data_IF_033556075297
#
_entry.id   IF_033556075297
#
_cell.length_a   1.000
_cell.length_b   1.000
_cell.length_c   1.000
_cell.angle_alpha   90.00
_cell.angle_beta   90.00
_cell.angle_gamma   90.00
#
_symmetry.space_group_name_H-M   'P 1'
#
loop_
_entity.id
_entity.type
_entity.pdbx_description
1 polymer ?
#
# COMPACT_ATOMS: atom_id res chain seq x y z
N UNK A 1 10.68 4.96 -18.63
CA UNK A 1 10.93 6.25 -17.39
C UNK A 1 10.84 5.19 -16.31
N UNK A 2 12.52 5.52 -15.27
CA UNK A 2 12.72 4.30 -14.88
C UNK A 2 12.07 5.63 -12.97
N UNK A 3 11.07 4.69 -12.19
CA UNK A 3 10.57 5.73 -11.20
C UNK A 3 11.29 4.72 -9.42
N UNK A 4 11.84 3.76 -10.53
CA UNK A 4 12.33 2.37 -8.86
C UNK A 4 14.13 2.63 -8.83
N UNK A 5 14.17 4.38 -8.51
CA UNK A 5 15.83 4.36 -8.05
C UNK A 5 16.00 5.26 -6.83
N UNK A 6 15.09 5.03 -5.81
CA UNK A 6 15.26 5.37 -4.40
C UNK A 6 15.22 5.20 -2.92
N UNK A 7 16.08 3.59 -3.57
CA UNK A 7 16.23 3.44 -2.21
C UNK A 7 18.00 3.77 -1.71
N UNK A 8 18.25 4.61 -0.51
CA UNK A 8 19.36 4.95 -0.25
C UNK A 8 19.36 6.39 0.68
N UNK A 9 18.91 6.65 1.92
CA UNK A 9 19.28 7.64 2.68
C UNK A 9 20.22 7.14 3.79
N UNK A 10 21.17 7.63 4.26
CA UNK A 10 22.16 7.57 5.30
C UNK A 10 21.83 7.44 6.50
N UNK A 11 21.84 6.38 7.07
CA UNK A 11 21.30 6.45 8.96
C UNK A 11 21.85 7.10 9.74
N UNK A 12 22.40 8.02 9.32
CA UNK A 12 23.47 9.04 10.45
C UNK A 12 23.25 10.38 11.02
N UNK A 13 21.93 10.56 10.48
CA UNK A 13 21.45 12.23 10.66
C UNK A 13 20.17 12.64 11.26
N UNK A 14 19.63 11.52 12.34
CA UNK A 14 18.79 11.18 13.59
C UNK A 14 18.90 11.69 15.07
N UNK A 15 19.77 12.46 15.15
CA UNK A 15 20.03 12.83 16.59
C UNK A 15 20.00 14.24 16.82
N UNK A 16 18.71 14.97 17.20
CA UNK A 16 18.93 16.29 17.59
C UNK A 16 17.80 17.23 17.12
N UNK A 17 16.40 16.72 17.79
CA UNK A 17 15.80 18.54 18.64
C UNK A 17 14.18 17.67 19.25
N UNK A 18 13.98 19.06 19.87
CA UNK A 18 12.93 18.47 21.24
C UNK A 18 11.42 19.05 20.87
N UNK A 19 10.42 18.72 21.08
CA UNK A 19 9.25 19.15 20.69
C UNK A 19 8.37 20.46 21.36
N UNK A 20 9.33 21.36 21.71
CA UNK A 20 9.12 22.50 22.56
C UNK A 20 8.40 23.32 22.31
N UNK A 21 8.55 24.14 21.05
CA UNK A 21 8.80 25.67 20.48
C UNK A 21 7.86 26.20 19.96
N UNK A 22 6.95 25.31 19.56
CA UNK A 22 5.44 25.54 18.52
C UNK A 22 4.05 25.33 18.78
N UNK A 23 3.87 27.25 19.45
CA UNK A 23 2.38 27.07 19.78
C UNK A 23 2.74 28.83 19.57
N UNK A 24 1.56 29.68 19.41
CA UNK A 24 0.76 29.99 18.09
C UNK A 24 0.81 30.99 17.86
N UNK A 25 1.13 32.00 16.43
CA UNK A 25 0.37 33.71 16.62
C UNK A 25 -0.98 34.22 16.51
N UNK A 26 -1.35 34.25 17.12
CA UNK A 26 -2.88 35.66 16.86
C UNK A 26 -2.78 36.18 15.91
N UNK A 27 -3.64 36.21 14.73
CA UNK A 27 -3.82 37.16 14.25
C UNK A 27 -5.64 38.05 13.95
N UNK A 28 -5.24 39.41 14.71
CA UNK A 28 -6.64 40.24 14.77
C UNK A 28 -6.49 41.08 13.48
N UNK A 29 -7.48 41.40 12.75
CA UNK A 29 -6.96 42.38 11.48
C UNK A 29 -8.87 41.92 10.98
N UNK A 30 -9.94 43.10 11.03
CA UNK A 30 -10.89 43.21 10.25
C UNK A 30 -10.69 43.96 9.35
N UNK A 31 -11.08 43.64 8.36
CA UNK A 31 -11.15 43.96 6.81
C UNK A 31 -12.74 44.57 6.49
N UNK A 32 -12.97 45.63 6.82
CA UNK A 32 -13.80 46.33 6.01
C UNK A 32 -14.10 46.10 4.36
N UNK A 33 -14.80 45.25 3.71
CA UNK A 33 -14.52 45.26 2.10
C UNK A 33 -16.19 46.69 1.82
N UNK A 34 -15.96 46.88 0.29
CA UNK A 34 -16.88 47.86 -0.10
C UNK A 34 -17.51 46.73 -1.25
N UNK A 35 -18.95 47.27 -1.77
CA UNK A 35 -20.18 46.57 -2.33
C UNK A 35 -19.55 46.18 -3.65
N UNK A 36 -18.80 46.70 -4.36
CA UNK A 36 -18.16 46.76 -5.61
C UNK A 36 -17.17 45.38 -5.63
N UNK A 37 -16.52 45.19 -4.26
CA UNK A 37 -15.68 44.18 -4.19
C UNK A 37 -16.40 42.63 -4.20
N UNK A 38 -17.00 43.34 -3.20
CA UNK A 38 -18.26 41.51 -2.73
C UNK A 38 -18.94 40.80 -4.32
N UNK A 39 -19.20 41.52 -5.13
CA UNK A 39 -19.65 41.50 -6.73
C UNK A 39 -18.55 40.57 -7.51
N UNK A 40 -17.23 41.39 -7.44
CA UNK A 40 -16.39 40.58 -7.85
C UNK A 40 -15.32 39.34 -7.06
N UNK A 41 -16.04 39.20 -5.98
CA UNK A 41 -15.50 38.34 -4.99
C UNK A 41 -16.49 37.19 -5.50
N UNK A 42 -17.79 37.15 -5.91
CA UNK A 42 -18.85 36.37 -6.15
C UNK A 42 -18.57 35.66 -7.57
N UNK A 43 -17.94 36.51 -8.46
CA UNK A 43 -18.19 36.24 -9.62
C UNK A 43 -16.62 35.12 -9.63
N UNK A 44 -15.62 35.85 -9.07
CA UNK A 44 -14.43 35.35 -9.00
C UNK A 44 -14.83 33.73 -8.02
N UNK A 45 -15.06 33.51 -7.28
CA UNK A 45 -15.81 32.15 -6.61
C UNK A 45 -16.73 31.31 -6.88
N UNK A 46 -17.74 32.08 -7.88
CA UNK A 46 -18.18 31.22 -8.68
C UNK A 46 -17.80 30.58 -10.34
N UNK A 47 -16.62 31.29 -10.44
CA UNK A 47 -15.90 30.74 -11.29
C UNK A 47 -14.62 29.72 -11.33
N UNK A 48 -14.25 29.78 -10.29
CA UNK A 48 -13.39 29.24 -9.93
C UNK A 48 -14.26 27.82 -8.98
N UNK A 49 -16.14 27.96 -8.70
CA UNK A 49 -16.32 26.46 -8.49
C UNK A 49 -16.84 26.08 -9.87
N UNK A 50 -17.02 26.45 -10.95
CA UNK A 50 -17.39 26.15 -11.89
C UNK A 50 -15.95 25.20 -12.74
N UNK A 51 -15.33 25.82 -12.80
CA UNK A 51 -13.58 25.13 -13.14
C UNK A 51 -12.95 24.01 -12.37
N UNK A 52 -13.23 23.77 -11.22
CA UNK A 52 -13.68 22.87 -10.33
C UNK A 52 -14.45 21.61 -10.49
N UNK A 53 -16.17 22.21 -10.61
CA UNK A 53 -16.49 21.19 -11.02
C UNK A 53 -16.62 20.21 -12.51
N UNK A 54 -15.75 21.10 -13.38
CA UNK A 54 -15.77 20.52 -14.35
C UNK A 54 -14.12 19.76 -14.47
N UNK A 55 -13.20 20.29 -13.97
CA UNK A 55 -12.12 18.90 -13.76
C UNK A 55 -12.45 18.07 -12.84
N UNK A 56 -13.47 18.39 -12.00
CA UNK A 56 -14.52 17.03 -11.69
C UNK A 56 -15.43 16.09 -11.65
N UNK A 57 -15.74 17.11 -12.98
CA UNK A 57 -16.74 16.24 -14.17
C UNK A 57 -15.64 15.23 -15.20
N UNK A 58 -14.52 16.21 -15.38
CA UNK A 58 -13.74 15.28 -16.29
C UNK A 58 -12.95 14.36 -15.70
N UNK A 59 -12.55 14.41 -14.37
CA UNK A 59 -12.10 13.34 -13.69
C UNK A 59 -12.83 12.24 -13.38
N UNK A 60 -13.79 12.43 -13.09
CA UNK A 60 -14.95 11.35 -12.44
C UNK A 60 -15.28 10.87 -13.65
N UNK A 61 -15.44 11.33 -15.09
CA UNK A 61 -16.04 10.49 -16.79
C UNK A 61 -14.94 9.70 -16.98
N UNK A 62 -13.41 10.40 -16.36
CA UNK A 62 -12.12 9.78 -17.53
C UNK A 62 -12.13 8.42 -16.26
N UNK A 63 -12.57 8.99 -14.77
CA UNK A 63 -12.14 7.32 -14.04
C UNK A 63 -13.47 6.59 -14.63
N UNK A 64 -14.27 6.86 -14.35
CA UNK A 64 -15.39 5.67 -15.03
C UNK A 64 -15.23 5.28 -16.24
N UNK A 65 -14.83 5.84 -17.08
CA UNK A 65 -14.03 4.92 -18.58
C UNK A 65 -12.99 3.89 -18.33
N UNK A 66 -12.30 4.46 -17.58
CA UNK A 66 -10.98 3.84 -16.61
C UNK A 66 -11.17 2.41 -16.45
N UNK A 67 -12.01 2.59 -15.20
CA UNK A 67 -13.09 1.69 -14.66
C UNK A 67 -14.18 0.55 -15.45
N UNK A 68 -14.70 1.08 -16.60
CA UNK A 68 -14.93 0.04 -17.61
C UNK A 68 -14.13 0.07 -18.44
N UNK A 69 -13.29 0.09 -19.05
CA UNK A 69 -12.32 -0.26 -19.52
C UNK A 69 -11.31 -1.60 -18.99
N UNK A 70 -11.21 -1.45 -17.63
CA UNK A 70 -10.40 -1.95 -16.61
C UNK A 70 -11.02 -3.24 -16.80
N UNK A 71 -12.10 -3.43 -16.01
CA UNK A 71 -13.81 -4.37 -16.21
C UNK A 71 -13.69 -4.96 -17.32
N UNK A 72 -13.69 -4.80 -18.49
CA UNK A 72 -13.67 -5.24 -19.59
C UNK A 72 -12.52 -6.09 -20.24
N UNK A 73 -11.14 -5.57 -20.19
CA UNK A 73 -9.98 -6.22 -19.92
C UNK A 73 -9.15 -6.91 -18.77
N UNK A 74 -9.93 -6.41 -17.78
CA UNK A 74 -9.37 -7.66 -16.90
C UNK A 74 -8.68 -9.11 -17.44
N UNK A 75 -8.16 -9.58 -16.48
CA UNK A 75 -7.71 -11.03 -16.37
C UNK A 75 -8.97 -11.81 -15.83
N UNK A 76 -8.59 -13.18 -16.47
CA UNK A 76 -10.18 -13.64 -15.16
C UNK A 76 -10.05 -14.17 -13.86
N UNK A 77 -11.13 -14.16 -13.30
CA UNK A 77 -10.83 -14.60 -11.77
C UNK A 77 -10.66 -16.32 -11.81
N UNK A 78 -9.94 -16.58 -11.27
CA UNK A 78 -9.82 -18.10 -10.57
C UNK A 78 -10.77 -18.29 -9.90
N UNK A 79 -11.52 -20.09 -9.79
CA UNK A 79 -12.41 -20.17 -8.96
C UNK A 79 -12.03 -20.46 -7.70
N UNK A 80 -12.41 -19.67 -6.88
CA UNK A 80 -12.27 -19.64 -5.40
C UNK A 80 -12.26 -21.05 -4.82
N UNK A 81 -10.35 -21.60 -4.32
CA UNK A 81 -10.04 -22.46 -3.60
C UNK A 81 -10.92 -22.96 -2.46
N UNK A 82 -11.80 -24.38 -2.97
CA UNK A 82 -12.53 -24.78 -2.38
C UNK A 82 -12.33 -24.85 -0.25
N UNK A 83 -13.31 -23.97 0.40
CA UNK A 83 -13.14 -24.17 1.91
C UNK A 83 -12.66 -25.60 1.83
N UNK A 84 -12.81 -26.57 1.71
CA UNK A 84 -12.73 -28.20 2.25
C UNK A 84 -11.25 -28.59 1.86
N UNK A 85 -10.57 -27.62 1.56
CA UNK A 85 -8.89 -27.97 1.37
C UNK A 85 -8.16 -27.83 2.45
N UNK A 86 -8.47 -28.92 3.70
CA UNK A 86 -8.38 -28.21 4.76
C UNK A 86 -6.88 -28.66 5.01
N UNK A 87 -6.15 -27.68 5.65
CA UNK A 87 -4.29 -27.50 5.98
C UNK A 87 -4.24 -29.07 6.72
N UNK A 88 -3.98 -30.10 6.13
CA UNK A 88 -3.79 -31.41 6.14
C UNK A 88 -2.16 -31.99 6.51
N UNK A 89 -1.22 -31.62 7.21
CA UNK A 89 0.01 -31.93 7.94
C UNK A 89 -0.03 -33.44 8.10
N UNK A 90 0.60 -34.23 7.41
CA UNK A 90 0.92 -35.70 8.24
C UNK A 90 1.17 -35.49 10.36
N UNK A 91 0.64 -36.26 10.40
CA UNK A 91 0.51 -36.53 12.48
C UNK A 91 1.77 -36.12 12.58
N UNK A 92 3.04 -36.93 11.96
CA UNK A 92 3.98 -36.78 12.67
C UNK A 92 4.65 -36.11 12.28
N UNK A 93 4.84 -34.82 11.44
CA UNK A 93 5.27 -34.14 10.75
C UNK A 93 5.36 -32.34 11.21
N UNK A 94 5.97 -32.12 11.87
CA UNK A 94 5.65 -30.83 12.13
C UNK A 94 5.72 -29.69 10.99
N UNK A 95 5.11 -28.56 10.93
CA UNK A 95 5.18 -27.55 9.87
C UNK A 95 6.71 -26.83 9.89
N UNK A 96 7.11 -26.94 11.13
CA UNK A 96 8.97 -26.50 11.73
C UNK A 96 9.92 -27.40 11.54
N UNK A 97 9.13 -28.98 11.22
CA UNK A 97 10.90 -29.75 10.69
C UNK A 97 10.56 -29.97 9.08
N UNK A 98 9.54 -29.58 8.44
CA UNK A 98 9.43 -29.30 7.15
C UNK A 98 10.25 -28.14 7.10
N UNK A 99 9.87 -26.69 7.64
CA UNK A 99 10.30 -25.56 7.58
C UNK A 99 11.51 -24.98 7.26
N UNK A 100 12.49 -26.54 8.00
CA UNK A 100 13.88 -26.49 8.49
C UNK A 100 14.57 -27.46 7.54
N UNK A 101 13.66 -27.99 6.92
CA UNK A 101 14.46 -29.07 5.52
C UNK A 101 15.15 -28.33 4.67
N UNK A 102 15.97 -29.37 4.17
CA UNK A 102 17.82 -28.65 2.98
C UNK A 102 16.82 -28.03 1.76
N UNK A 103 15.71 -28.36 1.45
CA UNK A 103 14.70 -28.13 0.20
C UNK A 103 14.12 -27.09 0.29
N UNK A 104 13.11 -27.02 1.49
CA UNK A 104 12.54 -25.64 1.90
C UNK A 104 13.54 -24.63 2.08
N UNK A 105 14.52 -24.62 3.10
CA UNK A 105 15.60 -23.51 2.91
C UNK A 105 16.52 -23.51 1.58
N UNK A 106 16.52 -24.17 0.53
CA UNK A 106 17.41 -23.55 -0.55
C UNK A 106 15.98 -23.15 -1.67
N UNK A 107 14.83 -22.93 -1.39
CA UNK A 107 13.55 -22.78 -2.38
C UNK A 107 13.15 -21.32 -1.73
N UNK A 108 13.47 -21.40 -0.07
CA UNK A 108 13.47 -20.11 0.55
C UNK A 108 14.24 -18.81 0.22
N UNK A 109 15.38 -19.27 -0.39
CA UNK A 109 16.62 -18.48 -0.78
C UNK A 109 16.30 -18.18 -2.34
N UNK A 110 16.01 -19.11 -2.95
CA UNK A 110 15.66 -18.80 -4.52
C UNK A 110 14.53 -18.16 -4.60
N UNK A 111 13.38 -18.28 -3.73
CA UNK A 111 12.36 -17.38 -3.41
C UNK A 111 12.94 -15.35 -3.22
N UNK A 112 13.76 -15.62 -2.06
CA UNK A 112 14.10 -14.52 -1.44
C UNK A 112 14.35 -13.43 -2.52
N UNK A 113 15.48 -13.74 -3.12
CA UNK A 113 16.20 -13.31 -4.35
C UNK A 113 15.43 -12.58 -5.65
N UNK A 114 14.16 -13.18 -5.55
CA UNK A 114 12.86 -12.67 -6.15
C UNK A 114 12.01 -11.40 -6.03
N UNK A 115 12.21 -11.69 -4.31
CA UNK A 115 10.99 -10.55 -3.41
C UNK A 115 12.19 -9.25 -3.73
N UNK A 116 13.05 -9.94 -3.39
CA UNK A 116 14.09 -8.82 -2.28
C UNK A 116 15.89 -9.01 -2.55
N UNK A 117 16.73 -8.61 -3.06
CA UNK A 117 17.79 -9.25 -3.11
C UNK A 117 18.79 -9.03 -2.07
N UNK A 118 18.98 -10.38 -1.30
CA UNK A 118 19.96 -10.27 -0.07
C UNK A 118 19.14 -10.39 1.19
N UNK A 119 17.57 -10.44 0.57
CA UNK A 119 16.75 -10.61 1.90
C UNK A 119 16.64 -12.32 2.39
N UNK A 120 16.82 -12.49 3.83
CA UNK A 120 16.97 -13.77 4.36
C UNK A 120 14.86 -14.36 4.04
N UNK A 121 14.95 -15.97 3.44
CA UNK A 121 13.58 -15.81 3.33
C UNK A 121 12.84 -16.38 4.39
N UNK A 122 11.95 -15.67 4.91
CA UNK A 122 10.74 -15.61 5.91
C UNK A 122 9.75 -16.98 5.56
N UNK A 123 9.29 -17.22 4.33
CA UNK A 123 8.84 -17.66 3.48
C UNK A 123 9.22 -18.80 2.86
N UNK A 124 8.82 -20.14 2.75
CA UNK A 124 9.48 -21.23 2.46
C UNK A 124 8.27 -22.23 2.10
N UNK A 125 8.67 -23.03 1.20
CA UNK A 125 7.85 -24.37 0.68
C UNK A 125 7.75 -25.54 1.67
N UNK A 126 7.00 -26.19 2.13
CA UNK A 126 6.90 -26.66 3.23
C UNK A 126 6.44 -28.03 2.58
N UNK A 127 5.59 -28.22 1.60
CA UNK A 127 4.94 -29.20 0.87
C UNK A 127 4.27 -28.38 -0.40
N UNK A 128 3.75 -29.54 -1.54
CA UNK A 128 3.95 -29.49 -2.78
C UNK A 128 2.77 -27.96 -3.05
N UNK A 129 1.72 -28.04 -1.84
CA UNK A 129 0.23 -27.19 -1.98
C UNK A 129 0.47 -26.38 -0.72
N UNK A 130 1.69 -26.46 -0.22
CA UNK A 130 1.15 -25.21 0.99
C UNK A 130 3.15 -24.31 1.72
N UNK A 131 2.91 -22.94 1.77
CA UNK A 131 4.33 -22.01 2.20
C UNK A 131 4.04 -21.81 3.45
N UNK A 132 5.05 -22.13 4.26
CA UNK A 132 4.77 -21.32 6.03
C UNK A 132 6.06 -20.26 5.93
N UNK A 133 5.50 -18.98 6.80
CA UNK A 133 6.01 -17.85 6.40
C UNK A 133 6.04 -17.74 8.16
N UNK A 134 7.67 -17.08 8.84
CA UNK A 134 7.82 -17.18 9.65
C UNK A 134 7.97 -15.55 10.10
N UNK A 135 7.52 -14.97 11.32
CA UNK A 135 7.85 -13.61 11.05
C UNK A 135 6.41 -12.62 11.51
N UNK A 136 6.95 -11.61 10.93
CA UNK A 136 5.30 -10.37 10.17
C UNK A 136 4.42 -10.55 12.04
N UNK A 137 3.47 -9.79 11.35
CA UNK A 137 2.08 -9.79 12.12
C UNK A 137 0.77 -11.31 11.94
N UNK A 138 1.73 -13.16 11.97
CA UNK A 138 0.46 -13.52 11.21
C UNK A 138 -1.25 -13.24 11.33
N UNK A 139 -1.65 -12.91 12.98
CA UNK A 139 -3.26 -12.41 13.05
C UNK A 139 -3.87 -11.59 11.72
N UNK A 140 -2.73 -10.51 11.32
CA UNK A 140 -3.11 -9.03 10.92
C UNK A 140 -3.48 -9.69 9.51
N UNK A 141 -2.23 -10.21 8.91
CA UNK A 141 -2.47 -10.72 7.47
C UNK A 141 -3.20 -12.13 7.10
N UNK A 142 -3.61 -13.08 8.03
CA UNK A 142 -4.56 -13.49 8.22
C UNK A 142 -6.17 -13.37 8.29
N UNK A 143 -6.57 -12.35 8.93
CA UNK A 143 -7.79 -11.45 9.09
C UNK A 143 -7.73 -10.84 7.61
N UNK A 144 -7.02 -9.66 7.37
CA UNK A 144 -6.73 -9.14 6.15
C UNK A 144 -7.21 -10.11 4.86
N UNK A 145 -6.23 -11.47 4.55
CA UNK A 145 -6.72 -12.41 3.61
C UNK A 145 -8.37 -13.07 3.66
N UNK A 146 -8.94 -12.96 5.03
CA UNK A 146 -10.14 -13.55 5.03
C UNK A 146 -11.04 -12.07 4.64
N UNK A 147 -10.79 -11.23 5.31
CA UNK A 147 -11.63 -10.07 4.76
C UNK A 147 -11.95 -9.89 3.25
N UNK A 148 -10.80 -10.30 2.43
CA UNK A 148 -10.42 -9.97 1.69
C UNK A 148 -10.72 -11.10 0.02
N UNK A 149 -10.80 -12.24 0.71
CA UNK A 149 -11.49 -13.57 0.06
C UNK A 149 -13.19 -13.72 -0.07
N UNK A 150 -13.63 -12.92 1.54
CA UNK A 150 -15.19 -13.07 1.94
C UNK A 150 -16.03 -11.99 0.94
N UNK A 151 -15.46 -10.54 0.76
CA UNK A 151 -15.77 -9.20 0.39
C UNK A 151 -15.13 -9.09 -0.66
N UNK A 152 -14.45 -9.78 -1.60
CA UNK A 152 -13.81 -9.32 -3.18
C UNK A 152 -13.61 -10.56 -3.88
N UNK A 153 -13.35 -10.16 -4.94
CA UNK A 153 -13.53 -11.28 -6.24
C UNK A 153 -11.07 -11.21 -6.34
N UNK A 154 -10.49 -10.83 -5.35
CA UNK A 154 -9.20 -10.39 -5.80
C UNK A 154 -8.56 -12.04 -4.98
N UNK A 155 -7.68 -12.87 -6.21
CA UNK A 155 -7.51 -13.77 -5.80
C UNK A 155 -6.56 -13.65 -4.53
N UNK A 156 -6.55 -14.45 -3.53
CA UNK A 156 -5.66 -14.67 -2.28
C UNK A 156 -5.26 -15.83 -2.06
N UNK A 157 -4.32 -16.18 -1.25
CA UNK A 157 -3.98 -17.08 -0.66
C UNK A 157 -5.29 -18.02 0.55
N UNK A 158 -5.17 -18.99 0.61
CA UNK A 158 -5.61 -19.28 2.27
C UNK A 158 -4.60 -19.24 3.05
N UNK A 159 -4.63 -18.75 4.59
CA UNK A 159 -3.84 -18.76 5.79
C UNK A 159 -3.94 -19.63 6.80
N UNK A 160 -3.44 -20.06 7.24
CA UNK A 160 -3.75 -20.83 8.80
C UNK A 160 -2.58 -20.32 9.85
N UNK A 161 -2.89 -19.77 11.04
CA UNK A 161 -2.17 -19.73 12.12
C UNK A 161 -1.49 -20.93 12.42
N UNK A 162 -0.28 -21.25 12.76
CA UNK A 162 0.26 -22.41 13.60
C UNK A 162 0.69 -21.85 14.65
N UNK A 163 1.45 -21.11 14.69
CA UNK A 163 2.13 -20.75 16.31
C UNK A 163 1.61 -19.13 16.10
N UNK A 164 1.99 -18.37 17.31
CA UNK A 164 2.17 -16.59 17.51
C UNK A 164 2.82 -16.15 16.17
N UNK A 165 4.11 -16.86 15.96
CA UNK A 165 4.71 -16.13 14.72
C UNK A 165 4.58 -17.02 13.63
N UNK A 166 3.62 -17.94 13.19
CA UNK A 166 3.95 -18.65 12.42
C UNK A 166 2.64 -18.77 11.52
N UNK A 167 2.47 -18.80 10.23
CA UNK A 167 1.51 -18.58 9.03
C UNK A 167 1.76 -19.81 7.83
N UNK A 168 0.48 -20.82 8.36
CA UNK A 168 0.33 -21.08 7.13
C UNK A 168 0.00 -20.74 6.00
N UNK A 169 0.28 -20.72 4.35
CA UNK A 169 -0.10 -20.23 3.22
C UNK A 169 -0.28 -21.44 2.66
N UNK A 170 -1.69 -21.43 1.72
CA UNK A 170 -2.27 -22.10 0.59
C UNK A 170 -0.74 -21.81 -0.78
N UNK A 171 0.08 -22.59 -1.28
CA UNK A 171 1.21 -22.26 -1.91
C UNK A 171 0.58 -22.05 -3.42
N UNK A 172 0.66 -20.64 -4.07
CA UNK A 172 0.36 -20.29 -5.21
C UNK A 172 1.28 -20.58 -6.50
N UNK A 173 0.60 -21.70 -7.28
CA UNK A 173 1.25 -22.07 -8.84
C UNK A 173 1.43 -20.86 -9.76
N UNK A 174 2.69 -20.70 -9.77
CA UNK A 174 2.47 -19.42 -11.21
C UNK A 174 4.41 -19.07 -10.74
N UNK A 175 4.59 -17.62 -11.45
CA UNK A 175 5.73 -16.90 -11.80
C UNK A 175 5.10 -15.86 -10.77
N UNK A 176 6.50 -15.42 -10.00
CA UNK A 176 5.91 -13.19 -9.79
C UNK A 176 6.26 -12.64 -11.22
N UNK A 177 5.64 -11.74 -11.07
CA UNK A 177 5.35 -10.56 -11.84
C UNK A 177 7.33 -9.76 -11.95
N UNK A 178 7.30 -9.70 -11.00
CA UNK A 178 9.11 -9.50 -10.76
C UNK A 178 10.09 -10.05 -11.78
N UNK A 179 9.68 -11.61 -12.27
CA UNK A 179 10.58 -12.18 -13.19
C UNK A 179 9.71 -12.27 -14.50
N UNK A 180 8.90 -12.32 -14.86
CA UNK A 180 7.85 -12.50 -15.83
C UNK A 180 7.64 -11.45 -16.84
N UNK A 181 7.54 -10.32 -16.26
CA UNK A 181 7.12 -8.63 -16.67
C UNK A 181 7.85 -8.20 -18.18
N UNK A 182 9.01 -8.49 -18.22
CA UNK A 182 9.61 -8.44 -19.49
C UNK A 182 9.78 -8.92 -20.81
N UNK A 183 8.72 -10.29 -20.15
CA UNK A 183 8.65 -11.12 -21.31
C UNK A 183 6.87 -11.82 -21.79
N UNK A 184 6.73 -11.10 -21.18
CA UNK A 184 4.91 -10.60 -21.24
C UNK A 184 4.87 -9.71 -22.36
N UNK A 185 3.92 -10.16 -23.13
CA UNK A 185 3.46 -9.28 -24.57
C UNK A 185 2.83 -8.21 -23.52
N UNK A 186 2.74 -6.96 -24.43
CA UNK A 186 1.91 -5.17 -23.96
C UNK A 186 0.58 -5.38 -23.85
N UNK A 187 0.12 -6.33 -24.53
CA UNK A 187 -1.14 -6.64 -24.50
C UNK A 187 -1.91 -7.38 -23.00
N UNK A 188 -0.75 -8.03 -22.76
CA UNK A 188 -1.16 -8.80 -21.45
C UNK A 188 -0.69 -8.09 -20.42
N UNK A 189 0.54 -7.46 -20.82
CA UNK A 189 0.87 -6.17 -19.67
C UNK A 189 -0.10 -5.41 -19.11
N UNK A 190 -1.03 -4.98 -19.94
CA UNK A 190 -2.36 -3.96 -20.16
C UNK A 190 -3.33 -4.61 -19.42
N UNK A 191 -3.79 -6.06 -19.63
CA UNK A 191 -4.81 -6.57 -19.28
C UNK A 191 -4.16 -6.67 -17.50
N UNK A 192 -2.77 -6.70 -17.51
CA UNK A 192 -2.43 -6.93 -15.59
C UNK A 192 -2.89 -5.60 -15.02
N UNK A 193 -2.80 -4.63 -15.70
CA UNK A 193 -2.83 -3.17 -15.45
C UNK A 193 -4.34 -3.18 -15.10
N UNK A 194 -4.87 -3.16 -16.27
CA UNK A 194 -6.77 -3.50 -16.04
C UNK A 194 -6.95 -4.26 -14.70
N UNK A 195 -6.52 -5.03 -14.34
CA UNK A 195 -7.23 -6.17 -13.45
C UNK A 195 -6.43 -5.84 -12.05
N UNK A 196 -5.21 -4.94 -12.22
CA UNK A 196 -4.59 -4.27 -10.65
C UNK A 196 -5.42 -3.29 -10.25
N UNK A 197 -6.44 -2.04 -11.27
CA UNK A 197 -7.20 -0.94 -11.33
C UNK A 197 -8.62 -1.69 -10.73
N UNK A 198 -9.19 -2.93 -11.40
CA UNK A 198 -10.26 -3.43 -10.66
C UNK A 198 -10.04 -4.07 -8.94
N UNK A 199 -8.78 -4.94 -8.69
CA UNK A 199 -8.45 -4.78 -7.71
C UNK A 199 -8.33 -3.55 -6.47
N UNK A 200 -7.89 -2.52 -6.75
CA UNK A 200 -7.36 -1.72 -6.16
C UNK A 200 -8.91 -0.54 -5.85
N UNK A 201 -9.82 -1.00 -6.60
CA UNK A 201 -11.15 -0.10 -6.65
C UNK A 201 -12.11 -0.86 -5.70
N UNK A 202 -11.88 -2.71 -5.84
CA UNK A 202 -12.54 -3.14 -4.96
C UNK A 202 -12.27 -3.19 -3.48
N UNK A 203 -10.64 -2.70 -3.16
CA UNK A 203 -9.97 -2.80 -2.17
C UNK A 203 -10.58 -1.25 -1.85
N UNK A 204 -10.90 -0.32 -2.29
CA UNK A 204 -11.21 0.94 -1.98
C UNK A 204 -12.67 1.08 -1.79
N UNK A 205 -13.80 0.47 -1.85
CA UNK A 205 -15.21 -0.20 -1.84
C UNK A 205 -15.43 -0.91 -0.91
N UNK A 206 -14.80 -1.30 -0.11
CA UNK A 206 -14.91 -1.94 1.86
C UNK A 206 -15.35 -1.04 2.41
N UNK A 207 -15.81 -1.45 3.61
CA UNK A 207 -16.27 -0.92 4.94
C UNK A 207 -14.84 -0.15 5.19
N UNK A 208 -15.17 1.06 5.61
CA UNK A 208 -14.38 2.40 5.76
C UNK A 208 -13.70 2.02 7.34
N UNK A 209 -12.96 2.25 7.70
CA UNK A 209 -12.48 2.42 9.30
C UNK A 209 -12.72 4.16 10.21
N UNK A 210 -12.46 4.02 10.72
CA UNK A 210 -12.99 5.13 12.22
C UNK A 210 -11.03 5.76 12.01
N UNK A 211 -10.23 4.87 12.06
CA UNK A 211 -9.17 4.46 12.96
C UNK A 211 -8.21 4.31 11.41
N UNK A 212 -6.73 5.18 11.42
CA UNK A 212 -6.24 4.56 10.42
C UNK A 212 -4.89 3.23 10.89
N UNK A 213 -4.55 2.59 9.93
CA UNK A 213 -3.58 1.55 10.69
C UNK A 213 -4.63 0.31 9.99
N UNK A 214 -3.98 -0.85 10.84
CA UNK A 214 -3.94 -2.49 10.32
C UNK A 214 -5.02 -2.69 11.30
N UNK A 215 -6.15 -3.82 10.75
CA UNK A 215 -7.29 -4.15 11.61
C UNK A 215 -6.95 -5.02 12.90
N UNK A 216 -5.61 -5.00 13.08
CA UNK A 216 -5.06 -5.77 14.28
C UNK A 216 -3.62 -5.57 14.57
N UNK A 217 -2.94 -5.05 15.60
CA UNK A 217 -1.66 -4.74 15.62
C UNK A 217 -1.05 -3.08 15.78
N UNK A 218 0.02 -3.09 15.40
CA UNK A 218 0.73 -1.97 15.03
C UNK A 218 0.78 -1.69 13.60
N UNK A 219 0.71 -0.70 13.32
CA UNK A 219 1.41 0.36 12.31
C UNK A 219 2.85 -0.40 12.10
N UNK A 220 2.70 -0.77 10.95
CA UNK A 220 3.88 -1.30 10.10
C UNK A 220 3.92 -1.11 8.62
N UNK A 221 5.34 -1.49 8.20
CA UNK A 221 5.49 -1.43 6.81
C UNK A 221 6.94 0.11 6.76
N UNK A 222 7.59 -0.23 5.68
CA UNK A 222 9.00 0.91 5.39
C UNK A 222 8.87 2.13 5.83
N UNK A 223 7.46 2.41 5.56
CA UNK A 223 7.35 4.14 5.88
C UNK A 223 6.90 4.35 7.30
N UNK A 224 6.92 3.42 8.14
CA UNK A 224 6.28 3.65 9.60
C UNK A 224 7.86 3.01 10.64
N UNK A 225 8.51 2.39 10.55
CA UNK A 225 9.77 1.29 10.97
C UNK A 225 10.94 2.43 11.33
N UNK A 226 10.78 3.53 10.93
CA UNK A 226 11.52 4.51 11.51
C UNK A 226 11.05 5.38 12.72
N UNK A 227 9.91 5.83 13.22
CA UNK A 227 9.63 6.09 14.40
C UNK A 227 8.87 5.42 15.36
N UNK A 228 9.30 4.67 16.50
CA UNK A 228 8.97 3.85 17.39
C UNK A 228 7.79 4.54 18.37
N UNK A 229 7.28 5.90 17.84
CA UNK A 229 6.62 6.72 18.86
C UNK A 229 5.18 6.88 18.56
N UNK A 230 4.97 6.23 17.44
CA UNK A 230 3.73 6.48 16.35
C UNK A 230 2.87 5.27 15.75
N UNK A 231 3.37 4.38 16.35
CA UNK A 231 2.70 2.54 16.08
C UNK A 231 1.44 2.97 16.16
N UNK A 232 0.32 3.65 16.71
CA UNK A 232 -0.81 3.79 16.39
C UNK A 232 -1.61 5.28 16.29
N UNK A 233 -2.52 5.15 15.22
CA UNK A 233 -2.78 6.54 15.39
C UNK A 233 -4.16 6.29 15.66
N UNK A 234 -4.42 6.75 16.78
CA UNK A 234 -5.96 7.46 16.82
C UNK A 234 -7.28 7.59 16.33
N UNK A 235 -6.53 8.99 15.67
CA UNK A 235 -7.62 9.08 14.66
C UNK A 235 -6.89 9.43 13.27
N UNK A 236 -7.56 9.96 12.15
CA UNK A 236 -6.98 10.25 11.01
C UNK A 236 -6.31 11.21 11.15
N UNK A 237 -6.79 12.46 11.93
CA UNK A 237 -5.88 13.93 12.48
C UNK A 237 -4.55 13.62 12.81
N UNK A 238 -4.47 12.50 13.38
CA UNK A 238 -3.58 12.40 14.35
C UNK A 238 -2.21 11.85 13.30
N UNK A 239 -2.45 10.87 12.34
CA UNK A 239 -2.09 10.04 11.13
C UNK A 239 -2.09 11.47 10.35
N UNK A 240 -3.00 11.91 9.89
CA UNK A 240 -2.07 13.11 9.29
C UNK A 240 -1.37 14.00 9.50
N UNK A 241 -1.33 14.60 10.22
CA UNK A 241 -0.17 15.66 11.29
C UNK A 241 1.15 14.81 10.73
N UNK A 242 0.97 13.33 11.60
CA UNK A 242 2.54 12.60 11.15
C UNK A 242 2.81 12.40 9.54
N UNK A 243 2.07 12.19 8.77
CA UNK A 243 2.15 12.30 7.42
C UNK A 243 2.71 13.61 6.82
N UNK A 244 2.20 14.79 6.97
CA UNK A 244 2.64 15.97 7.17
C UNK A 244 4.58 16.34 7.92
N UNK A 245 4.70 15.85 8.88
CA UNK A 245 5.82 15.79 9.77
C UNK A 245 6.64 15.22 8.76
N UNK A 246 6.33 13.66 8.43
CA UNK A 246 7.43 12.89 7.12
C UNK A 246 7.75 13.25 6.40
N UNK A 247 6.97 13.94 5.56
CA UNK A 247 7.06 14.72 4.35
C UNK A 247 7.86 15.92 4.59
N UNK A 248 7.64 16.83 5.38
CA UNK A 248 8.62 18.35 5.82
C UNK A 248 9.93 17.59 6.64
N UNK A 249 10.07 16.89 7.05
CA UNK A 249 11.43 16.08 7.68
C UNK A 249 12.03 15.80 6.01
N UNK A 250 11.35 14.25 5.16
CA UNK A 250 11.99 14.15 4.07
C UNK A 250 12.37 15.41 3.34
N UNK A 251 11.78 16.24 3.45
CA UNK A 251 12.15 17.38 2.36
C UNK A 251 13.40 18.86 3.01
N UNK A 252 13.14 18.35 4.18
CA UNK A 252 14.42 19.11 4.64
C UNK A 252 15.67 18.48 4.56
N UNK A 253 15.98 17.02 4.14
CA UNK A 253 16.73 16.49 3.95
C UNK A 253 17.63 16.76 2.40
N UNK A 254 16.60 16.27 1.59
CA UNK A 254 16.61 16.64 0.73
C UNK A 254 17.19 18.00 -0.25
N UNK A 255 16.39 18.96 0.38
CA UNK A 255 16.59 20.16 0.27
C UNK A 255 18.00 21.43 0.86
N UNK A 256 19.02 20.15 2.05
CA UNK A 256 19.71 20.30 2.66
C UNK A 256 20.97 19.74 0.94
N UNK A 257 20.79 19.01 1.13
CA UNK A 257 21.21 18.12 -0.08
C UNK A 257 21.78 18.75 -1.57
N UNK A 258 20.31 19.28 -2.03
CA UNK A 258 20.06 20.07 -3.44
C UNK A 258 21.30 21.63 -3.12
N UNK A 259 21.47 21.93 -1.90
CA UNK A 259 22.27 22.67 -1.87
C UNK A 259 23.79 22.45 -2.23
N UNK A 260 24.05 21.22 -1.87
CA UNK A 260 25.55 20.73 -2.62
C UNK A 260 25.89 20.01 -3.69
N UNK A 261 24.45 19.50 -4.16
CA UNK A 261 23.89 19.07 -5.64
C UNK A 261 22.96 19.76 -6.23
N UNK A 262 23.16 20.81 -7.22
CA UNK A 262 21.70 21.73 -7.84
C UNK A 262 21.21 20.88 -8.83
N UNK A 263 21.26 19.50 -9.67
CA UNK A 263 20.62 18.82 -10.14
C UNK A 263 19.94 18.74 -9.47
N UNK A 264 19.28 17.93 -8.25
CA UNK A 264 18.90 17.21 -7.22
C UNK A 264 17.04 17.96 -7.54
N UNK A 265 17.28 19.79 -7.80
CA UNK A 265 16.09 20.54 -8.18
C UNK A 265 14.50 19.90 -7.67
N UNK A 266 15.12 19.76 -6.20
CA UNK A 266 14.21 19.32 -5.37
C UNK A 266 12.30 20.52 -5.52
N UNK A 267 11.14 19.55 -5.28
CA UNK A 267 10.06 20.26 -5.61
C UNK A 267 9.16 20.32 -4.17
N UNK A 268 9.35 21.34 -3.78
CA UNK A 268 8.87 21.49 -2.41
C UNK A 268 7.37 20.85 -1.97
N UNK A 269 7.32 20.63 -0.24
CA UNK A 269 6.05 19.92 0.30
C UNK A 269 5.34 20.91 -0.41
N UNK A 270 4.12 20.62 -0.64
CA UNK A 270 2.90 21.48 -0.50
C UNK A 270 3.05 21.74 0.98
N UNK A 271 3.13 23.12 1.34
CA UNK A 271 2.53 23.51 2.86
C UNK A 271 1.69 23.17 3.20
N UNK A 272 1.83 22.89 4.70
CA UNK A 272 0.83 22.68 5.79
C UNK A 272 0.13 24.00 6.05
N UNK A 273 -1.24 23.71 6.47
CA UNK A 273 -1.74 22.86 6.47
C UNK A 273 -2.72 22.71 5.75
N UNK A 274 -2.83 21.32 4.73
CA UNK A 274 -3.70 21.18 3.60
C UNK A 274 -3.74 21.63 2.53
N UNK A 275 -2.87 21.48 1.23
CA UNK A 275 -3.73 21.37 -0.23
C UNK A 275 -5.33 20.68 0.40
N UNK A 276 -6.15 21.08 0.49
CA UNK A 276 -7.54 20.80 0.01
C UNK A 276 -7.93 19.77 -0.99
N UNK A 277 -6.61 19.36 -1.49
CA UNK A 277 -6.64 18.39 -2.26
C UNK A 277 -6.62 16.87 -2.08
N UNK A 278 -6.00 16.54 -0.67
CA UNK A 278 -5.57 14.95 -0.14
C UNK A 278 -6.95 15.02 0.60
N UNK A 279 -7.86 14.21 0.75
CA UNK A 279 -8.72 13.62 1.85
C UNK A 279 -8.19 12.48 2.51
N UNK A 280 -7.70 12.99 4.21
CA UNK A 280 -7.29 12.02 5.06
C UNK A 280 -8.49 11.36 5.65
N UNK A 281 -9.21 12.28 5.32
CA UNK A 281 -10.89 11.52 6.22
C UNK A 281 -11.24 10.31 6.05
N UNK A 282 -11.50 10.28 4.45
CA UNK A 282 -11.52 8.73 4.19
C UNK A 282 -10.53 8.05 3.79
N UNK A 283 -10.58 6.76 4.91
CA UNK A 283 -9.69 5.76 4.99
C UNK A 283 -10.66 4.28 4.31
N UNK A 284 -9.98 4.47 3.43
CA UNK A 284 -9.93 3.22 2.40
C UNK A 284 -9.03 1.94 2.56
N UNK A 285 -9.56 0.32 2.87
CA UNK A 285 -8.85 -0.57 2.88
C UNK A 285 -7.87 -0.61 1.51
N UNK A 286 -6.51 -0.81 2.46
CA UNK A 286 -5.54 -0.82 1.43
C UNK A 286 -4.10 -1.89 1.62
N UNK A 287 -3.74 -2.44 0.66
CA UNK A 287 -2.82 -3.47 0.43
C UNK A 287 -1.71 -2.91 1.20
N UNK A 288 -0.73 -1.62 1.03
CA UNK A 288 -0.31 -1.28 1.79
C UNK A 288 1.50 -1.44 0.78
N UNK A 289 1.64 -2.79 0.25
CA UNK A 289 3.14 -2.85 -0.92
C UNK A 289 2.89 -3.70 -1.84
N UNK A 290 2.08 -3.06 -2.83
CA UNK A 290 1.49 -3.31 -4.17
C UNK A 290 3.04 -3.10 -5.05
N UNK A 291 3.43 -4.42 -4.84
CA UNK A 291 4.81 -4.27 -6.29
C UNK A 291 5.26 -5.57 -6.75
N UNK A 292 5.67 -5.23 -7.87
CA UNK A 292 5.81 -6.92 -8.70
C UNK A 292 6.44 -8.54 -8.17
N UNK A 293 6.59 -8.36 -7.52
CA UNK A 293 7.53 -9.57 -6.18
C UNK A 293 5.99 -10.12 -5.41
N UNK A 294 5.16 -9.15 -4.86
CA UNK A 294 3.50 -9.56 -4.37
C UNK A 294 2.85 -9.75 -5.22
N UNK A 295 3.11 -10.00 -6.59
CA UNK A 295 1.93 -10.17 -7.40
C UNK A 295 2.35 -11.57 -7.93
N UNK A 296 1.67 -12.86 -8.39
CA UNK A 296 1.55 -14.19 -8.88
C UNK A 296 0.89 -14.16 -10.36
N UNK A 297 1.54 -14.38 -11.57
CA UNK A 297 0.76 -15.29 -12.28
C UNK A 297 0.84 -16.25 -12.95
N UNK A 298 -0.57 -17.34 -12.51
CA UNK A 298 -0.65 -18.29 -12.41
C UNK A 298 -0.66 -19.28 -14.03
N UNK A 299 -0.42 -20.23 -14.14
CA UNK A 299 -0.45 -20.83 -15.41
C UNK A 299 -1.89 -21.06 -16.38
N UNK A 300 -2.96 -20.08 -15.45
CA UNK A 300 -4.16 -20.19 -16.53
C UNK A 300 -4.42 -18.73 -16.38
N UNK A 301 -3.50 -18.12 -16.40
CA UNK A 301 -3.52 -16.61 -16.34
C UNK A 301 -3.79 -15.66 -15.46
N UNK A 302 -4.26 -16.10 -14.31
CA UNK A 302 -5.08 -15.15 -13.08
C UNK A 302 -4.05 -14.60 -12.48
N UNK A 303 -4.34 -13.40 -11.76
CA UNK A 303 -3.38 -12.54 -11.05
C UNK A 303 -3.63 -12.62 -9.63
N UNK A 304 -2.83 -13.09 -8.85
CA UNK A 304 -2.80 -13.42 -7.54
C UNK A 304 -2.07 -12.49 -6.84
N UNK A 305 -2.57 -11.74 -5.32
CA UNK A 305 -2.10 -10.99 -4.65
C UNK A 305 -1.77 -11.77 -3.14
N UNK A 306 -0.44 -11.49 -3.11
CA UNK A 306 0.33 -12.37 -1.79
C UNK A 306 1.01 -11.30 -0.87
N UNK A 307 1.33 -11.62 0.31
CA UNK A 307 1.88 -11.11 1.37
C UNK A 307 1.04 -9.74 2.13
N UNK A 308 -0.26 -10.38 2.41
CA UNK A 308 -1.07 -9.19 3.22
C UNK A 308 -0.81 -8.33 4.84
N UNK A 309 0.97 -8.38 5.29
CA UNK A 309 1.09 -8.63 5.97
C UNK A 309 0.76 -6.57 6.73
N UNK A 310 1.51 -5.85 5.39
CA UNK A 310 1.28 -4.16 5.48
C UNK A 310 -0.13 -3.79 5.14
N UNK A 311 -1.12 -4.77 5.23
CA UNK A 311 -2.73 -4.46 4.81
C UNK A 311 -2.85 -3.78 5.68
N UNK A 312 -3.83 -2.33 5.63
CA UNK A 312 -4.76 -1.66 6.73
C UNK A 312 -5.64 -0.49 5.86
N UNK A 313 -5.79 0.22 7.14
CA UNK A 313 -6.82 1.66 6.28
C UNK A 313 -6.38 2.55 6.62
N UNK A 314 -6.04 3.08 4.98
CA UNK A 314 -5.27 4.73 5.25
C UNK A 314 -5.95 5.08 4.15
N UNK A 315 -5.17 6.57 3.72
CA UNK A 315 -6.21 7.29 2.90
C UNK A 315 -5.48 6.52 1.54
N UNK A 316 -6.48 6.88 0.69
CA UNK A 316 -6.83 6.50 -0.74
C UNK A 316 -5.44 6.39 -1.78
N UNK A 317 -4.81 7.21 -1.38
CA UNK A 317 -3.55 7.68 -2.18
C UNK A 317 -2.47 6.92 -1.86
N UNK A 318 -1.96 5.90 -0.50
CA UNK A 318 -1.56 4.93 -0.27
C UNK A 318 -1.34 4.04 -1.37
N UNK A 319 -2.16 4.05 -2.06
CA UNK A 319 -2.35 2.92 -3.04
C UNK A 319 -2.97 3.59 -4.67
N UNK A 320 -2.37 5.07 -4.97
CA UNK A 320 -2.87 5.51 -6.16
C UNK A 320 -1.84 5.61 -6.94
#
# INVERSE_FOLDING_TARGET
MNAWNYTHLPSTIIRSERPEDLLPFSVSGRVIASDNSLTALEDYVSRKECISLLRFVVTFVGTCILDTVARLFALPAPNRLSADQEFSLPPEVTAYSLYTSQSAVEWGREWASFVQPGAIGTVRKITEHHAMKLGGEPQQEMQAIDLISSSTEIPVPKAAIVQTNALILTLIPGVPLSRCWDKLGPFVQFRIFCTLRTYIRQLSNLPTSEKPGPMVGLVRGALFEHEDIYNVFPTWMRFQCWCEALGSRGWNVIARLAKQEPSLNPVKPLLVPFSSKLDYRRLVFTRGDIHPGNLILDIDGHLWMIDWDDSGYYSIWFEA
#
